data_IF_969437006124
#
_entry.id   IF_969437006124
#
_cell.length_a   1.000
_cell.length_b   1.000
_cell.length_c   1.000
_cell.angle_alpha   90.00
_cell.angle_beta   90.00
_cell.angle_gamma   90.00
#
_symmetry.space_group_name_H-M   'P 1'
#
loop_
_entity.id
_entity.type
_entity.pdbx_description
1 polymer ?
#
# COMPACT_ATOMS: atom_id res chain seq x y z
N UNK A 1 44.67 -8.77 1.94
CA UNK A 1 43.34 -8.02 2.15
C UNK A 1 42.43 -8.88 2.26
N UNK A 2 41.69 -9.48 2.78
CA UNK A 2 40.39 -10.03 2.48
C UNK A 2 39.26 -9.53 1.96
N UNK A 3 39.29 -9.26 0.77
CA UNK A 3 37.66 -9.00 0.27
C UNK A 3 36.72 -9.06 0.66
N UNK A 4 36.09 -8.74 1.63
CA UNK A 4 33.94 -8.98 1.89
C UNK A 4 33.45 -8.86 0.76
N UNK A 5 33.65 -10.29 0.18
CA UNK A 5 32.56 -10.63 -0.85
C UNK A 5 30.73 -10.60 -0.60
N UNK A 6 30.29 -8.73 -0.77
CA UNK A 6 29.17 -9.02 -0.18
C UNK A 6 28.19 -9.35 -1.38
N UNK A 7 27.33 -9.88 -1.36
CA UNK A 7 26.38 -10.30 -2.28
C UNK A 7 25.46 -9.25 -2.76
N UNK A 8 25.04 -9.27 -3.91
CA UNK A 8 24.59 -8.19 -4.45
C UNK A 8 23.28 -7.92 -3.56
N UNK A 9 22.65 -7.00 -3.21
CA UNK A 9 21.26 -6.74 -2.84
C UNK A 9 20.44 -7.01 -4.07
N UNK A 10 18.98 -7.93 -3.57
CA UNK A 10 17.94 -7.68 -5.03
C UNK A 10 17.38 -6.97 -4.51
N UNK A 11 17.28 -6.46 -6.14
CA UNK A 11 16.11 -5.19 -6.08
C UNK A 11 14.96 -5.66 -6.37
N UNK A 12 13.96 -5.94 -6.00
CA UNK A 12 12.41 -6.32 -6.50
C UNK A 12 11.61 -4.66 -6.84
N UNK A 13 10.94 -4.97 -8.49
CA UNK A 13 10.00 -4.44 -8.60
C UNK A 13 9.05 -4.59 -7.32
N UNK A 14 8.01 -3.81 -6.72
CA UNK A 14 6.74 -3.41 -6.42
C UNK A 14 5.81 -3.02 -6.58
N UNK A 15 4.57 -3.53 -6.67
CA UNK A 15 3.34 -2.60 -7.25
C UNK A 15 2.99 -1.53 -5.96
N UNK A 16 2.88 -0.19 -6.17
CA UNK A 16 2.50 0.56 -5.39
C UNK A 16 0.29 0.53 -5.23
N UNK A 17 0.23 -1.01 -4.64
CA UNK A 17 -1.09 -0.90 -4.19
C UNK A 17 -1.88 -0.21 -3.35
N UNK A 18 -1.15 0.58 -2.65
CA UNK A 18 -1.41 1.72 -1.66
C UNK A 18 -2.07 2.85 -2.57
N UNK A 19 -1.87 3.07 -3.81
CA UNK A 19 -2.42 4.25 -4.36
C UNK A 19 -4.06 3.65 -4.68
N UNK A 20 -4.73 2.77 -4.50
CA UNK A 20 -6.28 2.20 -4.98
C UNK A 20 -6.69 3.28 -3.62
N UNK A 21 -6.14 3.61 -2.51
CA UNK A 21 -7.06 4.36 -2.09
C UNK A 21 -7.13 5.82 -2.43
N UNK A 22 -6.83 5.92 -3.53
CA UNK A 22 -7.04 7.16 -4.15
C UNK A 22 -8.49 6.96 -5.60
N UNK A 23 -9.90 7.47 -4.66
CA UNK A 23 -10.85 6.76 -5.68
C UNK A 23 -10.75 7.00 -7.12
N UNK A 24 -9.40 7.98 -7.87
CA UNK A 24 -9.02 8.32 -9.62
C UNK A 24 -8.84 7.13 -9.55
N UNK A 25 -7.54 7.00 -8.42
CA UNK A 25 -6.18 5.52 -9.02
C UNK A 25 -7.24 4.41 -9.02
N UNK A 26 -8.22 4.04 -8.22
CA UNK A 26 -8.89 3.08 -8.57
C UNK A 26 -9.72 2.97 -9.60
N UNK A 27 -10.77 4.23 -10.23
CA UNK A 27 -11.27 4.36 -11.41
C UNK A 27 -10.72 3.90 -12.30
N UNK A 28 -9.35 4.40 -11.87
CA UNK A 28 -8.18 4.30 -13.74
C UNK A 28 -7.83 2.93 -13.81
N UNK A 29 -7.75 2.23 -12.55
CA UNK A 29 -7.27 0.74 -12.46
C UNK A 29 -8.04 -0.11 -13.07
N UNK A 30 -9.48 0.33 -12.57
CA UNK A 30 -10.92 -0.55 -12.71
C UNK A 30 -11.01 -0.53 -14.37
N UNK A 31 -11.52 0.32 -15.08
CA UNK A 31 -11.20 1.23 -16.62
C UNK A 31 -10.21 0.26 -17.73
N UNK A 32 -8.60 0.06 -16.94
CA UNK A 32 -7.28 -0.77 -17.47
C UNK A 32 -7.77 -2.18 -17.18
N UNK A 33 -8.16 -2.80 -16.32
CA UNK A 33 -8.37 -3.87 -16.19
C UNK A 33 -9.99 -4.40 -16.79
N UNK A 34 -10.42 -3.64 -16.68
CA UNK A 34 -11.55 -4.17 -17.99
C UNK A 34 -11.16 -4.31 -19.81
N UNK A 35 -10.56 -2.95 -19.74
CA UNK A 35 -9.87 -3.38 -21.40
C UNK A 35 -9.24 -4.11 -21.97
N UNK A 36 -7.92 -4.50 -20.43
CA UNK A 36 -7.46 -5.70 -20.34
C UNK A 36 -8.15 -7.09 -20.50
N UNK A 37 -8.89 -7.12 -19.88
CA UNK A 37 -9.83 -8.51 -19.83
C UNK A 37 -10.19 -8.70 -21.34
N UNK A 38 -11.23 -7.48 -21.58
CA UNK A 38 -11.88 -7.60 -23.16
C UNK A 38 -10.60 -7.59 -24.44
N UNK A 39 -9.21 -7.36 -24.46
CA UNK A 39 -8.26 -7.08 -25.31
C UNK A 39 -7.95 -8.80 -25.16
N UNK A 40 -7.80 -9.39 -23.63
CA UNK A 40 -7.95 -10.82 -23.74
C UNK A 40 -8.26 -11.85 -23.27
N UNK A 41 -9.63 -12.12 -22.99
CA UNK A 41 -10.80 -12.40 -22.34
C UNK A 41 -10.31 -13.70 -22.37
N UNK A 42 -11.02 -14.61 -21.41
CA UNK A 42 -10.65 -16.24 -21.51
C UNK A 42 -11.96 -16.56 -21.64
N UNK A 43 -11.23 -18.01 -22.92
CA UNK A 43 -12.33 -18.49 -23.88
C UNK A 43 -12.42 -20.09 -23.68
N UNK A 44 -13.38 -20.76 -24.10
CA UNK A 44 -13.71 -22.18 -23.76
C UNK A 44 -12.51 -22.95 -24.78
N UNK A 45 -11.97 -22.16 -25.14
CA UNK A 45 -10.58 -23.01 -26.35
C UNK A 45 -9.56 -22.99 -25.45
N UNK A 46 -9.20 -22.41 -23.81
CA UNK A 46 -8.22 -22.20 -23.50
C UNK A 46 -7.72 -23.07 -22.65
N UNK A 47 -7.03 -24.03 -22.27
CA UNK A 47 -6.17 -24.98 -20.90
C UNK A 47 -6.36 -24.12 -19.87
N UNK A 48 -6.71 -24.77 -18.41
CA UNK A 48 -6.21 -23.86 -17.06
C UNK A 48 -5.47 -23.20 -16.97
N UNK A 49 -4.33 -23.82 -17.51
CA UNK A 49 -2.70 -23.18 -17.82
C UNK A 49 -2.80 -21.63 -18.22
N UNK A 50 -3.08 -21.71 -19.32
CA UNK A 50 -3.39 -20.69 -20.11
C UNK A 50 -3.96 -19.37 -19.32
N UNK A 51 -5.72 -19.48 -19.01
CA UNK A 51 -6.38 -19.00 -17.95
C UNK A 51 -6.05 -18.65 -16.96
N UNK A 52 -4.89 -19.01 -16.39
CA UNK A 52 -4.23 -18.73 -15.30
C UNK A 52 -3.47 -17.36 -15.64
N UNK A 53 -2.42 -17.82 -17.16
CA UNK A 53 -1.78 -16.54 -17.42
C UNK A 53 -2.53 -15.53 -18.08
N UNK A 54 -3.54 -15.67 -18.87
CA UNK A 54 -4.25 -14.65 -18.84
C UNK A 54 -4.73 -13.69 -18.05
N UNK A 55 -5.35 -14.28 -16.74
CA UNK A 55 -5.73 -13.78 -15.92
C UNK A 55 -4.88 -12.67 -15.02
N UNK A 56 -3.75 -13.39 -14.93
CA UNK A 56 -2.41 -12.99 -14.18
C UNK A 56 -1.87 -12.12 -15.20
N UNK A 57 -2.03 -12.01 -15.98
CA UNK A 57 -1.31 -10.95 -17.57
C UNK A 57 -2.27 -9.27 -17.41
N UNK A 58 -3.48 -10.21 -17.31
CA UNK A 58 -4.73 -8.50 -17.31
C UNK A 58 -4.53 -7.91 -16.05
N UNK A 59 -4.38 -8.69 -14.73
CA UNK A 59 -4.06 -7.97 -13.43
C UNK A 59 -2.78 -7.32 -13.71
N UNK A 60 -1.53 -7.43 -13.70
CA UNK A 60 -0.47 -7.61 -13.94
C UNK A 60 -0.73 -6.06 -14.50
N UNK A 61 -0.67 -6.04 -15.83
CA UNK A 61 -0.40 -5.45 -16.89
C UNK A 61 -1.33 -3.93 -16.48
N UNK A 62 -2.29 -3.91 -16.27
CA UNK A 62 -3.34 -3.26 -15.95
C UNK A 62 -2.71 -2.56 -14.53
N UNK A 63 -2.45 -3.18 -13.37
CA UNK A 63 -1.80 -2.58 -12.37
C UNK A 63 -0.25 -1.85 -12.61
N UNK A 64 0.38 -2.31 -13.29
CA UNK A 64 1.29 -1.62 -13.97
C UNK A 64 1.72 -0.03 -14.32
N UNK A 65 -0.15 0.09 -15.56
CA UNK A 65 0.14 0.90 -16.05
C UNK A 65 -0.64 1.96 -15.12
N UNK A 66 -1.64 1.24 -13.98
CA UNK A 66 -2.49 2.48 -13.37
C UNK A 66 -1.55 2.52 -12.06
N UNK A 67 -1.11 1.70 -11.30
CA UNK A 67 -0.68 1.76 -9.68
C UNK A 67 0.74 2.22 -9.88
N UNK A 68 2.17 2.11 -11.39
CA UNK A 68 3.10 2.39 -11.17
C UNK A 68 4.08 1.27 -10.00
N UNK A 69 5.33 1.15 -10.10
CA UNK A 69 5.95 0.69 -9.27
C UNK A 69 6.87 0.82 -8.42
N UNK A 70 7.35 0.55 -7.57
CA UNK A 70 8.42 1.37 -6.43
C UNK A 70 9.94 -0.19 -6.51
N UNK A 71 11.32 0.89 -6.63
CA UNK A 71 12.11 -0.30 -6.14
C UNK A 71 12.21 -1.11 -4.47
N UNK A 72 11.83 -1.86 -4.44
CA UNK A 72 12.01 -2.00 -2.91
C UNK A 72 13.50 -2.90 -2.78
N UNK A 73 14.55 -2.34 -2.19
CA UNK A 73 15.87 -3.33 -1.62
C UNK A 73 15.50 -4.36 -0.39
N UNK A 74 15.63 -5.79 -0.94
CA UNK A 74 15.22 -6.65 -0.02
C UNK A 74 16.86 -6.61 0.98
N UNK A 75 17.32 -5.67 1.38
CA UNK A 75 18.26 -5.30 2.89
C UNK A 75 17.16 -5.98 3.91
N UNK A 76 18.22 -6.86 4.66
CA UNK A 76 17.22 -7.86 5.92
C UNK A 76 17.10 -6.18 6.75
N UNK A 77 15.28 -6.13 6.77
CA UNK A 77 14.78 -5.32 7.43
C UNK A 77 14.49 -5.86 8.55
N UNK A 78 15.11 -4.80 9.89
CA UNK A 78 14.48 -4.62 11.06
C UNK A 78 12.94 -4.93 11.12
N UNK A 79 12.43 -6.41 11.47
CA UNK A 79 11.38 -6.96 11.71
C UNK A 79 10.43 -6.17 12.19
N UNK A 80 11.33 -5.46 13.53
CA UNK A 80 10.28 -4.46 14.50
C UNK A 80 10.04 -3.51 14.02
N UNK A 81 10.22 -2.74 13.04
CA UNK A 81 9.52 -1.46 12.68
C UNK A 81 7.98 -1.49 12.24
N UNK A 82 7.27 -0.90 13.48
CA UNK A 82 5.71 -0.64 12.88
C UNK A 82 5.37 0.14 11.54
N UNK A 83 5.26 -0.01 10.92
CA UNK A 83 5.43 1.01 9.44
C UNK A 83 4.34 2.09 9.48
N UNK A 84 4.77 3.18 9.03
CA UNK A 84 3.53 4.11 9.00
C UNK A 84 2.17 4.29 8.11
N UNK A 85 2.57 2.87 7.28
CA UNK A 85 1.48 2.65 6.30
C UNK A 85 0.52 1.63 7.03
N UNK A 86 0.31 1.08 8.21
CA UNK A 86 -0.40 0.35 8.72
C UNK A 86 -1.58 1.12 9.19
N UNK A 87 -3.04 0.64 8.81
CA UNK A 87 -4.62 1.21 9.32
C UNK A 87 -4.27 1.76 10.56
N UNK A 88 -3.79 0.66 11.76
CA UNK A 88 -3.84 1.12 13.16
C UNK A 88 -3.20 2.85 13.37
N UNK A 89 -2.19 2.94 12.84
CA UNK A 89 -1.31 3.69 12.80
C UNK A 89 -1.92 5.18 12.12
N UNK A 90 -2.31 4.74 11.10
CA UNK A 90 -3.37 5.72 10.08
C UNK A 90 -4.29 6.24 10.90
N UNK A 91 -5.37 5.04 11.81
CA UNK A 91 -5.94 5.71 11.91
C UNK A 91 -6.09 6.24 13.77
N UNK A 92 -4.61 6.03 14.31
CA UNK A 92 -4.38 6.53 15.66
C UNK A 92 -4.14 8.20 15.22
N UNK A 93 -3.32 8.28 14.03
CA UNK A 93 -3.25 9.75 13.72
C UNK A 93 -4.36 10.97 13.14
N UNK A 94 -5.54 9.83 12.84
CA UNK A 94 -6.70 10.72 12.69
C UNK A 94 -7.55 10.89 14.14
N UNK A 95 -7.45 9.87 14.62
CA UNK A 95 -7.66 9.89 15.99
C UNK A 95 -6.96 11.50 17.30
N UNK A 96 -6.05 11.01 16.69
CA UNK A 96 -5.19 13.00 17.52
C UNK A 96 -5.17 13.81 17.01
N UNK A 97 -5.58 13.87 15.72
CA UNK A 97 -5.84 15.34 14.82
C UNK A 97 -6.97 15.58 15.30
N UNK A 98 -8.05 15.02 15.62
CA UNK A 98 -9.57 15.16 15.72
C UNK A 98 -9.63 15.58 17.27
N UNK A 99 -8.88 14.25 18.05
CA UNK A 99 -8.57 15.42 19.46
C UNK A 99 -8.62 16.80 19.57
N UNK A 100 -7.23 16.92 18.75
CA UNK A 100 -6.16 18.20 18.36
C UNK A 100 -6.83 19.11 18.10
N UNK A 101 -8.29 19.15 17.11
CA UNK A 101 -9.26 20.19 16.36
C UNK A 101 -10.36 20.29 17.61
N UNK A 102 -10.81 19.46 18.24
CA UNK A 102 -11.70 19.60 19.41
C UNK A 102 -11.32 20.16 20.51
N UNK A 103 -9.93 20.34 20.86
CA UNK A 103 -8.93 20.78 21.94
C UNK A 103 -9.35 22.29 21.33
N UNK A 104 -9.03 22.92 20.10
CA UNK A 104 -8.59 23.89 19.48
C UNK A 104 -10.11 24.77 19.42
N UNK A 105 -11.29 23.95 19.44
CA UNK A 105 -12.86 24.69 19.54
C UNK A 105 -13.09 24.89 20.80
N UNK A 106 -13.11 23.95 21.42
CA UNK A 106 -13.63 24.22 22.85
C UNK A 106 -12.59 24.69 23.99
N UNK A 107 -11.52 24.63 23.71
CA UNK A 107 -10.51 24.92 24.71
C UNK A 107 -10.33 24.93 25.76
N UNK A 108 -11.08 23.87 26.18
CA UNK A 108 -11.54 23.49 27.82
C UNK A 108 -10.22 22.09 28.54
N UNK A 109 -9.72 22.56 29.69
CA UNK A 109 -8.61 21.49 30.58
C UNK A 109 -9.08 20.07 29.79
N UNK A 110 -10.43 19.74 29.74
CA UNK A 110 -10.52 18.25 29.55
C UNK A 110 -10.23 17.86 28.24
N UNK A 111 -10.67 18.41 27.07
CA UNK A 111 -10.76 18.77 25.71
C UNK A 111 -8.83 18.38 25.35
N UNK A 112 -7.80 19.29 26.63
CA UNK A 112 -6.81 19.68 26.02
C UNK A 112 -6.14 17.67 27.05
N UNK A 113 -6.82 17.48 27.71
CA UNK A 113 -6.73 15.88 28.30
C UNK A 113 -6.37 14.91 27.20
N UNK A 114 -7.80 14.85 26.59
CA UNK A 114 -8.33 13.63 25.78
C UNK A 114 -7.18 13.91 24.59
N UNK A 115 -6.40 15.08 24.02
CA UNK A 115 -5.96 15.41 22.93
C UNK A 115 -4.23 14.48 23.58
N UNK A 116 -3.46 15.19 24.35
CA UNK A 116 -2.77 14.90 24.84
C UNK A 116 -2.41 13.17 25.50
N UNK A 117 -3.67 12.42 25.86
CA UNK A 117 -3.68 10.98 25.95
C UNK A 117 -3.73 10.43 24.56
N UNK A 118 -4.11 11.18 23.22
CA UNK A 118 -4.14 10.65 21.95
C UNK A 118 -2.46 10.50 21.36
N UNK A 119 -2.27 9.48 21.52
CA UNK A 119 -0.81 8.39 20.77
C UNK A 119 -0.80 8.34 19.41
N UNK A 120 0.26 9.05 18.67
CA UNK A 120 0.42 8.42 17.32
C UNK A 120 0.74 7.00 16.95
N UNK A 121 0.91 6.10 18.22
CA UNK A 121 2.28 4.90 18.48
C UNK A 121 1.41 3.54 18.88
N UNK A 122 1.17 2.62 17.78
CA UNK A 122 0.45 1.33 18.46
C UNK A 122 1.01 0.93 19.56
N UNK A 123 0.21 0.78 20.68
CA UNK A 123 0.68 0.22 22.14
C UNK A 123 1.55 -1.29 21.27
N UNK A 124 2.82 -1.88 21.96
CA UNK A 124 3.25 -2.87 21.38
C UNK A 124 2.87 -4.46 22.11
#
# INVERSE_FOLDING_TARGET
MLQKNTKPTVKTRKINVESLRDPTIEKLYKNRLNGKIEENPITEEDDVKRNWEKIKNNILTAAYEALGTRISNNSKKNTNRTSWFRMEVAEKCREKKHAYLTYRTLRTPESYNEYQKSETRPQR
#
